data_IF_437537622449
#
_entry.id   IF_437537622449
#
_cell.length_a   1.000
_cell.length_b   1.000
_cell.length_c   1.000
_cell.angle_alpha   90.00
_cell.angle_beta   90.00
_cell.angle_gamma   90.00
#
_symmetry.space_group_name_H-M   'P 1'
#
loop_
_entity.id
_entity.type
_entity.pdbx_description
1 polymer ?
#
# COMPACT_ATOMS: atom_id res chain seq x y z
N UNK A 1 1.00 -17.01 59.05
CA UNK A 1 2.25 -16.56 59.29
C UNK A 1 3.03 -17.70 58.21
N UNK A 2 3.72 -16.64 56.93
CA UNK A 2 4.60 -17.53 56.04
C UNK A 2 6.13 -17.69 56.62
N UNK A 3 6.28 -18.97 56.83
CA UNK A 3 8.13 -19.54 57.32
C UNK A 3 8.92 -18.42 56.66
N UNK A 4 9.96 -17.87 57.59
CA UNK A 4 10.57 -16.80 56.99
C UNK A 4 11.61 -17.14 55.77
N UNK A 5 12.14 -18.26 55.40
CA UNK A 5 12.79 -18.67 54.23
C UNK A 5 11.75 -18.94 53.29
N UNK A 6 10.81 -19.09 53.25
CA UNK A 6 9.92 -19.48 52.08
C UNK A 6 9.55 -17.14 51.42
N UNK A 7 10.06 -16.19 52.30
CA UNK A 7 9.17 -14.96 51.90
C UNK A 7 10.55 -14.88 50.61
N UNK A 8 11.35 -14.82 50.64
CA UNK A 8 12.32 -14.24 49.38
C UNK A 8 11.76 -15.09 47.81
N UNK A 9 11.18 -16.52 48.08
CA UNK A 9 10.31 -17.10 47.08
C UNK A 9 9.08 -16.70 46.54
N UNK A 10 8.63 -16.22 47.77
CA UNK A 10 7.00 -15.09 47.62
C UNK A 10 7.29 -14.17 47.20
N UNK A 11 8.02 -13.26 47.21
CA UNK A 11 8.06 -12.13 46.56
C UNK A 11 8.96 -12.40 45.40
N UNK A 12 9.84 -12.94 44.78
CA UNK A 12 10.46 -13.70 43.79
C UNK A 12 9.02 -13.83 42.75
N UNK A 13 8.13 -14.91 43.29
CA UNK A 13 6.75 -15.08 42.53
C UNK A 13 5.66 -14.29 42.53
N UNK A 14 5.39 -13.03 43.25
CA UNK A 14 4.98 -11.61 43.28
C UNK A 14 5.23 -10.67 42.17
N UNK A 15 7.21 -10.68 42.32
CA UNK A 15 7.61 -9.57 41.51
C UNK A 15 7.40 -10.39 39.99
N UNK A 16 7.50 -11.45 39.74
CA UNK A 16 7.61 -11.96 38.49
C UNK A 16 6.10 -12.15 37.63
N UNK A 17 4.92 -12.05 38.77
CA UNK A 17 3.70 -12.09 38.71
C UNK A 17 3.58 -10.36 38.07
N UNK A 18 3.99 -9.43 38.94
CA UNK A 18 3.77 -8.44 38.15
C UNK A 18 4.70 -7.84 36.90
N UNK A 19 5.59 -7.84 36.70
CA UNK A 19 6.40 -8.36 35.34
C UNK A 19 5.28 -8.82 34.76
N UNK A 20 4.87 -10.10 34.30
CA UNK A 20 4.15 -10.64 33.18
C UNK A 20 3.03 -9.93 33.06
N UNK A 21 2.32 -9.08 34.40
CA UNK A 21 1.22 -8.46 33.70
C UNK A 21 1.59 -7.18 33.14
N UNK A 22 2.60 -6.45 33.75
CA UNK A 22 2.88 -5.13 32.65
C UNK A 22 3.15 -5.33 31.58
N UNK A 23 3.52 -7.11 31.16
CA UNK A 23 3.67 -7.18 29.90
C UNK A 23 2.98 -7.82 29.07
N UNK A 24 2.10 -8.26 29.88
CA UNK A 24 0.66 -8.42 29.02
C UNK A 24 -0.67 -6.87 28.52
N UNK A 25 -0.06 -6.13 29.08
CA UNK A 25 -0.80 -4.96 29.74
C UNK A 25 0.10 -4.04 28.24
N UNK A 26 0.92 -4.45 28.24
CA UNK A 26 1.71 -3.47 27.30
C UNK A 26 1.50 -4.16 25.61
N UNK A 27 1.69 -5.17 25.42
CA UNK A 27 1.33 -6.01 24.38
C UNK A 27 -0.73 -5.94 24.27
N UNK A 28 -1.32 -6.40 25.03
CA UNK A 28 -2.57 -5.60 24.60
C UNK A 28 -2.80 -4.49 23.83
N UNK A 29 -2.10 -3.51 24.60
CA UNK A 29 -2.34 -1.71 24.21
C UNK A 29 -1.49 -1.95 22.81
N UNK A 30 -0.50 -2.91 22.66
CA UNK A 30 0.38 -2.68 21.66
C UNK A 30 -1.18 -3.38 20.40
N UNK A 31 -1.42 -4.71 20.77
CA UNK A 31 -2.46 -4.94 20.15
C UNK A 31 -3.35 -4.21 19.44
N UNK A 32 -4.03 -3.22 20.43
CA UNK A 32 -5.21 -2.70 20.39
C UNK A 32 -4.74 -1.62 19.11
N UNK A 33 -3.51 -0.60 19.23
CA UNK A 33 -3.03 0.17 18.58
C UNK A 33 -2.81 0.14 17.34
N UNK A 34 -2.81 -1.59 17.17
CA UNK A 34 -2.16 -1.71 15.19
C UNK A 34 -3.45 -1.14 14.65
N UNK A 35 -3.06 -0.92 13.49
CA UNK A 35 -4.14 -0.04 12.53
C UNK A 35 -4.48 -1.54 11.26
N UNK A 36 -5.65 -1.96 11.05
CA UNK A 36 -6.20 -2.92 10.42
C UNK A 36 -6.99 -2.26 9.13
N UNK A 37 -7.48 -3.48 8.52
CA UNK A 37 -8.07 -2.85 7.30
C UNK A 37 -9.52 -2.25 7.62
N UNK A 38 -10.26 -2.78 8.77
CA UNK A 38 -11.52 -2.61 9.27
C UNK A 38 -11.19 -0.80 9.93
N UNK A 39 -10.15 -0.56 10.74
CA UNK A 39 -10.12 0.52 11.00
C UNK A 39 -9.69 1.75 9.88
N UNK A 40 -8.66 1.68 8.71
CA UNK A 40 -9.01 2.47 7.55
C UNK A 40 -10.33 2.91 7.19
N UNK A 41 -11.19 1.25 6.93
CA UNK A 41 -12.76 1.40 6.09
C UNK A 41 -13.80 2.30 7.33
N UNK A 42 -13.10 2.52 8.91
CA UNK A 42 -14.25 3.08 9.43
C UNK A 42 -13.69 4.04 9.46
N UNK A 43 -12.13 4.92 9.22
CA UNK A 43 -11.53 6.23 9.05
C UNK A 43 -12.45 6.20 7.72
N UNK A 44 -12.03 6.11 6.80
CA UNK A 44 -13.19 6.66 5.38
C UNK A 44 -14.34 7.16 5.67
N UNK A 45 -15.36 6.19 6.01
CA UNK A 45 -16.42 6.09 6.60
C UNK A 45 -16.79 7.16 7.38
N UNK A 46 -16.03 7.52 7.69
CA UNK A 46 -15.88 8.57 8.86
C UNK A 46 -15.85 10.40 8.21
N UNK A 47 -14.93 9.65 7.18
CA UNK A 47 -14.47 11.22 6.44
C UNK A 47 -14.94 11.55 5.29
N UNK A 48 -16.32 12.97 5.41
CA UNK A 48 -16.71 13.35 4.57
C UNK A 48 -16.04 14.61 4.03
N UNK A 49 -14.87 14.67 2.78
CA UNK A 49 -14.23 15.42 2.43
C UNK A 49 -15.07 16.93 2.14
N UNK A 50 -16.19 16.82 1.78
CA UNK A 50 -17.27 18.26 1.30
C UNK A 50 -17.20 18.80 2.58
N UNK A 51 -17.63 18.47 3.66
CA UNK A 51 -17.68 19.21 5.30
C UNK A 51 -16.02 19.57 5.64
N UNK A 52 -15.12 19.65 5.18
CA UNK A 52 -14.08 19.76 5.83
C UNK A 52 -13.53 21.17 5.23
N UNK A 53 -12.51 21.93 6.08
CA UNK A 53 -12.00 22.71 5.18
C UNK A 53 -10.63 22.58 4.61
N UNK A 54 -10.27 23.11 3.48
CA UNK A 54 -8.57 22.97 3.02
C UNK A 54 -7.78 22.12 3.45
N UNK A 55 -7.47 22.96 5.07
CA UNK A 55 -6.62 22.07 5.66
C UNK A 55 -6.86 20.92 6.25
N UNK A 56 -7.75 20.67 7.05
CA UNK A 56 -8.54 19.89 7.42
C UNK A 56 -8.89 18.64 6.59
N UNK A 57 -8.79 18.73 5.21
CA UNK A 57 -9.05 17.47 4.36
C UNK A 57 -7.10 17.23 4.07
N UNK A 58 -7.08 18.27 3.51
CA UNK A 58 -5.38 17.77 3.73
C UNK A 58 -4.89 17.01 5.26
N UNK A 59 -5.29 17.59 6.15
CA UNK A 59 -4.76 16.16 7.37
C UNK A 59 -5.45 15.01 7.19
N UNK A 60 -6.61 14.87 6.98
CA UNK A 60 -7.59 13.42 7.21
C UNK A 60 -6.99 12.63 6.08
N UNK A 61 -6.16 13.34 4.89
CA UNK A 61 -5.53 12.24 3.98
C UNK A 61 -4.55 11.66 3.96
N UNK A 62 -3.45 12.95 4.80
CA UNK A 62 -2.45 12.35 5.35
C UNK A 62 -2.45 11.24 6.36
N UNK A 63 -3.20 11.73 7.44
CA UNK A 63 -3.72 10.49 8.26
C UNK A 63 -4.43 9.29 7.69
N UNK A 64 -5.03 9.21 6.84
CA UNK A 64 -5.48 7.86 5.81
C UNK A 64 -4.01 7.68 4.76
N UNK A 65 -3.21 8.04 4.64
CA UNK A 65 -1.97 7.62 3.86
C UNK A 65 -1.00 6.90 4.42
N UNK A 66 -0.77 7.68 6.15
CA UNK A 66 -0.23 6.82 7.33
C UNK A 66 -0.99 5.63 7.11
N UNK A 67 -1.95 5.51 7.95
CA UNK A 67 -2.46 4.67 8.37
C UNK A 67 -2.24 3.22 7.18
N UNK A 68 -3.01 3.51 6.03
CA UNK A 68 -2.38 2.20 4.24
C UNK A 68 -1.27 2.24 4.67
N UNK A 69 -0.29 3.09 4.65
CA UNK A 69 1.26 2.51 4.92
C UNK A 69 1.92 1.53 6.11
N UNK A 70 1.18 1.61 6.77
CA UNK A 70 1.29 1.11 7.56
C UNK A 70 0.86 -0.77 7.79
N UNK A 71 -0.62 -0.79 6.41
CA UNK A 71 -1.36 -2.47 6.38
C UNK A 71 0.05 -2.67 5.94
N UNK A 72 -0.53 -4.34 5.82
CA UNK A 72 0.02 -5.23 5.07
C UNK A 72 -0.61 -5.06 3.64
N UNK A 73 -0.06 -5.93 2.35
CA UNK A 73 -0.43 -5.98 1.34
C UNK A 73 -1.92 -6.33 1.13
N UNK A 74 -2.21 -7.65 1.83
CA UNK A 74 -3.56 -8.09 1.59
C UNK A 74 -4.43 -7.42 2.90
N UNK A 75 -4.32 -6.62 3.70
CA UNK A 75 -4.91 -5.71 4.34
C UNK A 75 -5.19 -4.41 4.04
N UNK A 76 -4.24 -3.73 2.70
CA UNK A 76 -4.63 -2.76 2.37
C UNK A 76 -5.42 -3.55 0.55
N UNK A 77 -5.30 -4.22 0.29
CA UNK A 77 -6.19 -4.84 -0.96
C UNK A 77 -7.48 -4.38 -0.59
N UNK A 78 -7.86 -5.32 0.88
CA UNK A 78 -9.25 -5.74 1.44
C UNK A 78 -9.95 -3.85 1.84
N UNK A 79 -8.62 -3.25 2.43
CA UNK A 79 -8.83 -1.59 2.86
C UNK A 79 -9.52 -0.73 1.43
N UNK A 80 -9.32 -1.00 0.33
CA UNK A 80 -9.52 -0.33 -0.62
C UNK A 80 -11.18 -0.93 -1.67
N UNK A 81 -11.47 -2.59 -1.16
CA UNK A 81 -12.18 -2.61 -1.93
C UNK A 81 -13.74 -2.27 -1.80
N UNK A 82 -13.85 -1.76 -0.25
CA UNK A 82 -15.05 -1.14 0.25
C UNK A 82 -15.45 -0.17 -0.81
N UNK A 83 -17.07 0.32 -0.77
CA UNK A 83 -17.65 1.10 -1.47
C UNK A 83 -17.33 2.71 -1.07
N UNK A 84 -17.19 2.99 0.00
CA UNK A 84 -16.68 4.15 0.43
C UNK A 84 -15.35 4.79 0.21
N UNK A 85 -14.68 3.43 -0.75
CA UNK A 85 -12.88 4.39 -0.98
C UNK A 85 -13.34 4.97 -2.28
N UNK A 86 -14.09 4.02 -3.09
CA UNK A 86 -14.41 5.05 -4.11
C UNK A 86 -15.50 6.41 -4.02
N UNK A 87 -16.40 6.29 -3.47
CA UNK A 87 -16.53 7.36 -2.62
C UNK A 87 -15.60 8.53 -2.72
N UNK A 88 -14.53 8.43 -1.50
CA UNK A 88 -13.39 9.25 -1.04
C UNK A 88 -12.44 9.80 -2.30
N UNK A 89 -12.23 9.28 -2.98
CA UNK A 89 -11.34 9.37 -4.46
C UNK A 89 -12.04 10.25 -5.13
N UNK A 90 -13.46 9.72 -5.30
CA UNK A 90 -14.03 11.05 -5.98
C UNK A 90 -14.30 11.99 -5.89
N UNK A 91 -14.17 12.45 -4.32
CA UNK A 91 -14.34 13.86 -3.54
C UNK A 91 -12.84 14.56 -3.76
N UNK A 92 -12.21 13.68 -4.15
CA UNK A 92 -10.79 14.22 -3.72
C UNK A 92 -10.19 15.39 -4.77
N UNK A 93 -9.55 16.59 -5.00
CA UNK A 93 -9.27 17.09 -5.98
C UNK A 93 -8.13 16.37 -6.55
N UNK A 94 -8.00 16.74 -8.09
CA UNK A 94 -6.63 16.33 -8.89
C UNK A 94 -5.45 16.64 -7.81
N UNK A 95 -4.97 17.34 -7.06
CA UNK A 95 -3.95 18.25 -6.11
C UNK A 95 -3.46 17.13 -5.02
N UNK A 96 -4.93 16.91 -4.55
CA UNK A 96 -5.13 15.81 -3.14
C UNK A 96 -4.98 14.64 -3.67
N UNK A 97 -5.49 14.19 -4.78
CA UNK A 97 -4.90 12.64 -4.98
C UNK A 97 -3.78 12.33 -5.30
N UNK A 98 -3.20 13.77 -5.98
CA UNK A 98 -1.60 13.43 -6.37
C UNK A 98 -1.06 13.55 -5.37
N UNK A 99 -1.12 14.27 -3.91
CA UNK A 99 -0.68 14.42 -2.70
C UNK A 99 -0.34 13.05 -2.15
N UNK A 100 -2.04 12.57 -2.10
CA UNK A 100 -2.10 11.09 -1.24
C UNK A 100 -1.57 9.57 -1.98
N UNK A 101 -1.41 9.84 -3.44
CA UNK A 101 -0.96 8.82 -4.32
C UNK A 101 0.81 9.12 -3.99
N UNK A 102 1.29 9.96 -4.02
CA UNK A 102 3.14 10.02 -3.80
C UNK A 102 3.22 10.00 -2.38
N UNK A 103 2.45 9.87 -1.14
CA UNK A 103 2.35 9.29 -0.15
C UNK A 103 2.33 7.84 -0.16
N UNK A 104 1.70 7.47 -0.64
CA UNK A 104 1.58 6.07 -0.44
C UNK A 104 2.12 4.88 -1.61
N UNK A 105 2.36 5.16 -2.81
CA UNK A 105 2.43 4.81 -3.87
C UNK A 105 4.24 4.10 -3.28
N UNK A 106 4.86 4.87 -3.04
CA UNK A 106 6.73 4.40 -2.62
C UNK A 106 6.43 2.71 -1.70
N UNK A 107 5.47 3.23 -0.58
CA UNK A 107 5.49 2.35 0.26
C UNK A 107 4.96 0.74 -0.43
N UNK A 108 3.51 1.55 -1.39
CA UNK A 108 3.06 -0.21 -2.22
C UNK A 108 4.33 -0.76 -3.09
N UNK A 109 4.91 -0.28 -3.77
CA UNK A 109 6.36 -0.93 -4.64
C UNK A 109 7.03 -1.33 -3.76
N UNK A 110 7.65 -0.91 -2.48
CA UNK A 110 8.43 -1.64 -1.83
C UNK A 110 8.01 -2.77 -1.35
N UNK A 111 6.74 -3.22 -1.11
CA UNK A 111 6.04 -3.95 -0.57
C UNK A 111 6.13 -5.23 -1.73
N UNK A 112 6.05 -4.62 -2.94
CA UNK A 112 5.79 -5.89 -4.17
C UNK A 112 7.09 -6.17 -4.23
N UNK A 113 8.38 -5.41 -4.34
CA UNK A 113 9.14 -6.01 -4.37
C UNK A 113 10.07 -6.98 -3.77
N UNK A 114 9.79 -6.65 -2.34
CA UNK A 114 9.94 -7.61 -1.34
C UNK A 114 9.00 -9.20 -1.60
N UNK A 115 8.32 -8.69 -1.59
CA UNK A 115 7.23 -9.95 -1.97
C UNK A 115 7.94 -10.76 -2.94
N UNK A 116 8.31 -9.98 -4.10
CA UNK A 116 8.82 -10.39 -5.57
C UNK A 116 9.63 -10.80 -5.01
N UNK A 117 11.45 -10.54 -4.50
CA UNK A 117 12.51 -11.34 -4.45
C UNK A 117 11.99 -12.44 -3.56
N UNK A 118 11.53 -12.44 -2.37
CA UNK A 118 11.37 -14.02 -1.72
C UNK A 118 10.48 -15.11 -2.69
N UNK A 119 9.94 -14.64 -3.58
CA UNK A 119 9.70 -16.17 -4.24
C UNK A 119 10.93 -16.54 -5.35
N UNK A 120 10.59 -17.90 -5.35
CA UNK A 120 11.69 -18.95 -6.25
C UNK A 120 12.09 -18.16 -7.43
N UNK A 121 13.14 -18.49 -7.59
CA UNK A 121 13.69 -18.26 -9.39
C UNK A 121 12.87 -18.03 -10.45
N UNK A 122 12.09 -19.22 -10.58
CA UNK A 122 11.92 -20.09 -11.45
C UNK A 122 9.69 -19.48 -11.34
N UNK A 123 9.45 -19.24 -10.25
CA UNK A 123 8.45 -18.41 -10.08
C UNK A 123 8.32 -16.61 -10.21
N UNK A 124 9.74 -16.67 -10.34
CA UNK A 124 10.03 -15.02 -10.56
C UNK A 124 9.67 -14.57 -12.25
N UNK A 125 10.81 -15.93 -12.67
CA UNK A 125 10.24 -15.84 -14.43
C UNK A 125 9.45 -16.24 -14.58
N UNK A 126 8.29 -16.98 -14.55
CA UNK A 126 7.36 -17.05 -14.78
C UNK A 126 5.93 -15.93 -14.82
N UNK A 127 6.53 -15.55 -13.66
CA UNK A 127 5.45 -14.31 -13.35
C UNK A 127 6.15 -13.42 -14.07
N UNK A 128 7.09 -12.88 -14.60
CA UNK A 128 7.76 -11.93 -15.50
C UNK A 128 7.34 -11.88 -16.84
N UNK A 129 7.83 -13.11 -16.93
CA UNK A 129 7.24 -13.70 -18.38
C UNK A 129 5.41 -13.42 -18.67
N UNK A 130 5.06 -13.80 -17.71
CA UNK A 130 3.27 -14.01 -17.93
C UNK A 130 2.99 -12.49 -17.95
N UNK A 131 3.72 -11.38 -17.19
CA UNK A 131 3.65 -9.95 -17.04
C UNK A 131 3.48 -9.40 -18.56
N UNK A 132 4.83 -9.64 -18.91
CA UNK A 132 5.66 -9.03 -20.44
C UNK A 132 4.47 -9.30 -21.23
N UNK A 133 4.22 -10.76 -21.48
CA UNK A 133 3.06 -11.40 -22.63
C UNK A 133 2.00 -10.52 -22.44
N UNK A 134 1.66 -10.39 -21.34
CA UNK A 134 0.31 -9.96 -21.24
C UNK A 134 -0.08 -8.19 -21.00
N UNK A 135 1.54 -7.48 -21.52
CA UNK A 135 2.12 -6.41 -21.82
C UNK A 135 1.85 -5.99 -23.22
N UNK A 136 2.79 -6.91 -23.85
CA UNK A 136 2.46 -7.13 -25.36
C UNK A 136 1.40 -7.51 -26.13
N UNK A 137 0.58 -8.14 -25.36
CA UNK A 137 -0.65 -8.38 -25.69
C UNK A 137 -1.91 -7.42 -26.30
N UNK A 138 -1.97 -6.53 -24.17
CA UNK A 138 -2.49 -5.56 -24.85
C UNK A 138 -2.19 -3.82 -25.80
N UNK A 139 -0.80 -4.32 -26.16
CA UNK A 139 -0.23 -3.54 -27.38
C UNK A 139 -1.32 -3.85 -28.21
N UNK A 140 -1.14 -5.04 -28.53
CA UNK A 140 -1.19 -5.09 -29.94
C UNK A 140 -2.84 -5.71 -30.03
N UNK A 141 -3.13 -5.82 -29.12
CA UNK A 141 -4.87 -6.07 -29.08
C UNK A 141 -5.53 -5.30 -28.19
N UNK A 142 -6.50 -4.26 -28.90
CA UNK A 142 -7.03 -3.03 -28.09
C UNK A 142 -8.28 -3.94 -27.35
N UNK A 143 -8.80 -4.99 -27.43
CA UNK A 143 -9.84 -5.85 -26.80
C UNK A 143 -9.12 -5.89 -25.41
N UNK A 144 -7.98 -6.54 -25.15
CA UNK A 144 -6.91 -6.84 -24.24
C UNK A 144 -6.61 -5.90 -23.40
N UNK A 145 -6.89 -5.02 -24.05
CA UNK A 145 -6.37 -3.13 -23.46
C UNK A 145 -7.85 -2.66 -22.91
N UNK A 146 -8.57 -2.88 -23.34
CA UNK A 146 -9.95 -2.50 -22.49
C UNK A 146 -10.09 -3.40 -21.33
N UNK A 147 -10.06 -4.54 -21.55
CA UNK A 147 -9.99 -5.56 -20.14
C UNK A 147 -9.47 -5.19 -19.10
N UNK A 148 -8.09 -5.04 -19.32
CA UNK A 148 -7.33 -4.77 -18.43
C UNK A 148 -7.48 -3.36 -17.56
N UNK A 149 -7.76 -2.25 -18.57
CA UNK A 149 -8.17 -0.88 -17.99
C UNK A 149 -9.89 -1.24 -16.96
N UNK A 150 -10.47 -1.71 -17.30
CA UNK A 150 -11.68 -2.27 -16.65
C UNK A 150 -11.52 -3.33 -15.65
N UNK A 151 -10.48 -3.93 -15.60
CA UNK A 151 -9.88 -5.12 -14.27
C UNK A 151 -8.96 -3.90 -13.34
N UNK A 152 -8.24 -2.80 -13.49
CA UNK A 152 -7.51 -2.05 -13.23
C UNK A 152 -8.42 -0.80 -12.69
N UNK A 153 -9.37 -1.17 -11.78
CA UNK A 153 -10.27 -0.06 -11.46
C UNK A 153 -9.70 1.04 -10.73
N UNK A 154 -9.95 2.45 -11.84
CA UNK A 154 -9.01 3.49 -11.09
C UNK A 154 -10.35 3.95 -10.63
N UNK A 155 -10.67 4.36 -9.17
CA UNK A 155 -11.42 5.38 -8.87
C UNK A 155 -11.34 6.46 -8.83
N UNK A 156 -12.08 7.42 -9.52
CA UNK A 156 -11.97 8.72 -9.95
C UNK A 156 -11.42 9.13 -11.33
N UNK A 157 -11.59 10.54 -11.79
CA UNK A 157 -11.26 10.90 -12.99
C UNK A 157 -10.06 10.97 -13.50
N UNK A 158 -9.43 11.04 -14.67
CA UNK A 158 -8.19 10.59 -14.93
C UNK A 158 -7.43 11.70 -14.35
N UNK A 159 -6.28 11.45 -14.12
CA UNK A 159 -5.29 12.50 -13.48
C UNK A 159 -4.64 13.17 -14.97
N UNK A 160 -3.94 14.49 -14.82
CA UNK A 160 -3.55 15.10 -15.94
C UNK A 160 -2.16 14.38 -16.26
N UNK A 161 -1.64 14.81 -17.64
CA UNK A 161 -0.32 14.13 -18.04
C UNK A 161 0.83 14.13 -17.03
N UNK A 162 1.10 15.57 -16.58
CA UNK A 162 1.61 15.90 -15.34
C UNK A 162 2.25 15.70 -14.69
N UNK A 163 0.60 15.43 -13.26
CA UNK A 163 0.33 14.33 -12.61
C UNK A 163 0.87 12.86 -12.24
N UNK A 164 0.50 12.45 -14.09
CA UNK A 164 0.99 10.78 -14.41
C UNK A 164 2.17 10.54 -14.51
N UNK A 165 3.03 11.64 -14.99
CA UNK A 165 4.45 11.81 -14.93
C UNK A 165 5.40 11.56 -13.61
N UNK A 166 5.03 12.45 -13.15
CA UNK A 166 5.30 12.82 -11.86
C UNK A 166 5.28 12.14 -10.87
N UNK A 167 4.09 11.12 -11.01
CA UNK A 167 3.58 9.65 -10.18
C UNK A 167 4.63 8.37 -10.97
N UNK A 168 5.14 8.19 -12.01
CA UNK A 168 5.92 7.64 -12.94
C UNK A 168 7.33 7.81 -12.46
N UNK A 169 7.65 9.18 -12.24
CA UNK A 169 9.00 8.70 -11.54
C UNK A 169 8.93 8.99 -10.29
N UNK A 170 8.09 9.27 -9.35
CA UNK A 170 8.27 8.75 -7.68
C UNK A 170 8.53 7.04 -7.67
N UNK A 171 7.52 6.58 -8.67
CA UNK A 171 7.39 5.13 -8.64
C UNK A 171 8.85 4.36 -9.47
N UNK A 172 9.50 4.92 -10.93
CA UNK A 172 11.04 4.28 -10.87
C UNK A 172 11.96 4.74 -10.42
N UNK A 173 11.98 6.35 -9.39
CA UNK A 173 12.96 6.32 -8.58
C UNK A 173 12.91 4.97 -7.49
N UNK A 174 11.68 4.72 -7.02
CA UNK A 174 11.13 3.93 -5.35
C UNK A 174 11.96 3.04 -6.23
N UNK A 175 11.69 2.28 -7.38
CA UNK A 175 11.91 0.87 -8.24
C UNK A 175 13.46 0.74 -7.88
N UNK A 176 14.19 1.75 -8.16
CA UNK A 176 15.89 1.87 -8.50
C UNK A 176 15.94 2.25 -7.24
N UNK A 177 15.94 2.25 -6.39
CA UNK A 177 16.47 2.90 -4.78
C UNK A 177 16.29 1.37 -3.93
N UNK A 178 14.92 0.66 -3.89
CA UNK A 178 14.86 -0.20 -3.03
C UNK A 178 14.63 -1.97 -3.69
N UNK A 179 15.11 -2.03 -5.07
CA UNK A 179 14.81 -3.19 -5.59
C UNK A 179 16.88 -3.65 -5.15
N UNK A 180 16.92 -4.73 -5.06
CA UNK A 180 18.05 -5.63 -5.30
C UNK A 180 18.80 -5.78 -6.71
N UNK A 181 19.93 -5.62 -7.04
CA UNK A 181 20.38 -5.41 -8.20
C UNK A 181 19.65 -6.81 -9.02
N UNK A 182 20.06 -8.27 -8.76
CA UNK A 182 18.88 -8.71 -9.54
C UNK A 182 17.67 -8.50 -9.85
N UNK A 183 17.01 -8.07 -8.94
CA UNK A 183 15.53 -7.17 -9.40
C UNK A 183 15.89 -6.41 -10.53
N UNK A 184 16.71 -5.55 -10.61
CA UNK A 184 16.65 -4.51 -11.46
C UNK A 184 16.87 -4.92 -12.90
N UNK A 185 17.99 -6.15 -12.86
CA UNK A 185 18.46 -6.40 -14.30
C UNK A 185 16.98 -7.57 -14.40
N UNK A 186 16.32 -8.40 -13.75
CA UNK A 186 15.06 -9.62 -13.98
C UNK A 186 14.15 -8.52 -14.18
N UNK A 187 13.67 -7.28 -13.74
CA UNK A 187 12.74 -6.12 -13.97
C UNK A 187 13.00 -5.33 -15.01
N UNK A 188 14.17 -5.51 -15.71
CA UNK A 188 14.57 -3.70 -16.35
C UNK A 188 13.21 -4.32 -18.10
N UNK A 189 13.33 -5.40 -18.60
CA UNK A 189 12.39 -6.07 -19.75
C UNK A 189 10.85 -5.37 -19.59
N UNK A 190 10.67 -5.88 -18.24
CA UNK A 190 9.07 -5.28 -17.99
C UNK A 190 8.90 -3.52 -17.83
N UNK A 191 10.37 -3.27 -17.01
CA UNK A 191 9.94 -1.40 -17.05
C UNK A 191 9.94 -0.88 -18.71
N UNK A 192 10.77 -1.35 -19.34
CA UNK A 192 11.37 -0.70 -20.37
C UNK A 192 9.54 -0.92 -21.39
N UNK A 193 8.91 -2.22 -21.51
CA UNK A 193 7.41 -2.28 -22.22
C UNK A 193 6.49 -1.27 -21.66
N UNK A 194 6.64 -1.55 -20.15
CA UNK A 194 5.63 -0.24 -19.10
C UNK A 194 5.95 1.18 -20.29
N UNK A 195 7.28 1.66 -20.06
CA UNK A 195 7.47 2.90 -20.17
C UNK A 195 7.16 3.18 -21.94
N UNK A 196 7.42 2.05 -23.06
CA UNK A 196 7.06 2.16 -24.20
C UNK A 196 5.27 2.55 -24.79
N UNK A 197 4.92 1.82 -23.57
CA UNK A 197 3.01 1.79 -23.21
C UNK A 197 2.48 2.91 -23.06
N UNK A 198 3.72 3.72 -22.14
CA UNK A 198 2.90 5.12 -21.56
C UNK A 198 3.26 6.03 -23.13
N UNK A 199 4.68 5.88 -23.49
CA UNK A 199 4.89 6.71 -24.42
C UNK A 199 3.94 6.79 -25.33
N UNK A 200 3.41 5.68 -26.04
CA UNK A 200 2.22 5.99 -26.83
C UNK A 200 0.71 6.15 -26.49
N UNK A 201 0.70 6.94 -25.15
CA UNK A 201 -0.74 7.46 -24.90
C UNK A 201 -1.35 6.15 -24.61
N UNK A 202 -1.21 4.95 -24.71
CA UNK A 202 -2.06 4.03 -24.82
C UNK A 202 -2.47 3.73 -23.07
N UNK A 203 -1.82 4.13 -21.79
CA UNK A 203 -1.96 3.77 -20.47
C UNK A 203 -3.09 4.59 -20.04
N UNK A 204 -3.44 5.73 -21.20
CA UNK A 204 -4.11 7.19 -20.54
C UNK A 204 -5.37 6.71 -20.87
N UNK A 205 -6.82 6.75 -20.00
CA UNK A 205 -7.80 6.50 -19.87
C UNK A 205 -8.37 7.92 -21.12
N UNK A 206 -8.85 7.45 -21.92
CA UNK A 206 -9.84 9.04 -22.80
C UNK A 206 -11.14 9.34 -21.86
#
# INVERSE_FOLDING_TARGET
>A
MINPRHKPLVIGGVVLAVVWAVAMAVYLYAKAQKVTAEKVAAQVAKTELAKLSAEERRKALRKLAAMLNSLQVDERRVARAEADWDRLVREMTEEERLEFLESTLPSGVKQMLTNFEQLPPDRRKRILGDSLKRLQEARDNPEVRERMQSEGRQPGPPLSEEAQKRLTQVGLNTFYTQSSAQSKAELAPLIEELQRAMQQGRFMPR
#
